data_IF_712396153207
#
_entry.id   IF_712396153207
#
_cell.length_a   1.000
_cell.length_b   1.000
_cell.length_c   1.000
_cell.angle_alpha   90.00
_cell.angle_beta   90.00
_cell.angle_gamma   90.00
#
_symmetry.space_group_name_H-M   'P 1'
#
loop_
_entity.id
_entity.type
_entity.pdbx_description
1 polymer ?
#
# COMPACT_ATOMS: atom_id res chain seq x y z
N UNK A 1 -21.20 -7.69 33.12
CA UNK A 1 -22.09 -6.56 32.46
C UNK A 1 -22.11 -6.42 31.07
N UNK A 2 -21.28 -6.05 30.14
CA UNK A 2 -21.07 -5.28 28.91
C UNK A 2 -21.16 -6.86 28.11
N UNK A 3 -20.00 -7.38 28.40
CA UNK A 3 -19.63 -9.02 27.62
C UNK A 3 -20.92 -9.41 27.48
N UNK A 4 -21.94 -9.77 28.65
CA UNK A 4 -23.23 -10.62 28.89
C UNK A 4 -23.97 -9.95 27.90
N UNK A 5 -24.27 -8.42 28.01
CA UNK A 5 -25.52 -8.08 27.15
C UNK A 5 -24.98 -7.95 26.03
N UNK A 6 -23.75 -8.06 25.68
CA UNK A 6 -23.27 -8.59 23.74
C UNK A 6 -23.42 -10.20 23.51
N UNK A 7 -23.67 -11.01 24.91
CA UNK A 7 -23.94 -12.64 24.52
C UNK A 7 -25.14 -12.92 24.41
N UNK A 8 -25.87 -11.84 25.15
CA UNK A 8 -27.34 -12.15 25.25
C UNK A 8 -28.03 -12.29 23.85
N UNK A 9 -28.39 -13.59 23.45
CA UNK A 9 -29.22 -13.48 22.19
C UNK A 9 -30.86 -14.23 22.96
N UNK A 10 -31.90 -14.00 22.25
CA UNK A 10 -33.33 -14.66 21.89
C UNK A 10 -33.20 -15.51 21.18
N UNK A 11 -34.11 -17.09 21.51
CA UNK A 11 -34.15 -18.07 21.03
C UNK A 11 -34.18 -17.20 19.42
N UNK A 12 -33.47 -17.97 18.61
CA UNK A 12 -33.72 -17.57 16.94
C UNK A 12 -32.17 -16.92 16.64
N UNK A 13 -31.39 -16.89 17.53
CA UNK A 13 -29.94 -15.82 16.67
C UNK A 13 -30.28 -14.22 16.85
N UNK A 14 -31.12 -13.91 17.63
CA UNK A 14 -31.21 -12.13 17.41
C UNK A 14 -30.69 -11.82 18.35
N UNK A 15 -29.86 -10.78 18.19
CA UNK A 15 -29.55 -10.12 19.14
C UNK A 15 -30.61 -9.29 20.34
N UNK A 16 -30.34 -9.75 21.30
CA UNK A 16 -31.30 -9.07 22.43
C UNK A 16 -31.53 -7.37 22.44
N UNK A 17 -30.63 -7.07 22.07
CA UNK A 17 -30.38 -5.83 22.18
C UNK A 17 -29.61 -5.02 20.73
N UNK A 18 -30.25 -4.78 19.74
CA UNK A 18 -29.69 -4.54 18.35
C UNK A 18 -29.21 -3.28 18.31
N UNK A 19 -29.37 -2.57 18.62
CA UNK A 19 -29.42 -0.85 18.69
C UNK A 19 -28.43 -0.40 19.93
N UNK A 20 -28.17 -0.86 20.90
CA UNK A 20 -27.03 -1.05 21.75
C UNK A 20 -25.82 -1.84 21.43
N UNK A 21 -26.15 -2.87 20.97
CA UNK A 21 -24.74 -4.07 19.86
C UNK A 21 -24.25 -3.27 19.16
N UNK A 22 -24.66 -2.11 18.26
CA UNK A 22 -24.20 -0.94 17.23
C UNK A 22 -23.26 -0.03 17.73
N UNK A 23 -24.19 0.44 18.65
CA UNK A 23 -22.97 1.42 20.05
C UNK A 23 -22.07 1.35 20.17
N UNK A 24 -22.39 -0.10 20.95
CA UNK A 24 -21.18 -0.78 21.55
C UNK A 24 -20.10 -1.05 20.63
N UNK A 25 -20.38 -1.42 19.44
CA UNK A 25 -19.33 -1.87 18.53
C UNK A 25 -18.64 -0.88 17.58
N UNK A 26 -19.59 0.56 17.45
CA UNK A 26 -19.30 1.88 17.55
C UNK A 26 -18.12 2.47 18.65
N UNK A 27 -18.32 2.32 19.20
CA UNK A 27 -17.39 3.17 20.46
C UNK A 27 -16.40 1.69 20.79
N UNK A 28 -15.75 0.90 20.53
CA UNK A 28 -15.27 -0.18 20.80
C UNK A 28 -14.17 0.06 19.34
N UNK A 29 -14.99 0.70 18.54
CA UNK A 29 -14.13 0.72 17.21
C UNK A 29 -13.31 2.14 17.26
N UNK A 30 -13.32 2.76 18.14
CA UNK A 30 -12.43 4.18 18.61
C UNK A 30 -11.96 3.72 19.13
N UNK A 31 -10.37 4.39 18.94
CA UNK A 31 -8.68 3.69 19.41
C UNK A 31 -8.59 4.15 21.30
N UNK A 32 -8.43 3.38 21.88
CA UNK A 32 -8.51 4.06 23.33
C UNK A 32 -7.29 4.50 23.62
N UNK A 33 -6.35 4.61 22.43
CA UNK A 33 -5.06 5.55 22.44
C UNK A 33 -4.53 5.75 20.98
N UNK A 34 -3.67 6.36 21.35
CA UNK A 34 -2.85 7.27 20.50
C UNK A 34 -1.27 6.63 19.44
N UNK A 35 -0.96 5.33 20.92
CA UNK A 35 -0.22 4.63 20.42
C UNK A 35 0.24 3.85 19.01
N UNK A 36 -0.93 3.34 18.13
CA UNK A 36 -1.12 3.09 16.68
C UNK A 36 -0.60 4.10 15.99
N UNK A 37 -1.37 5.27 16.01
CA UNK A 37 -0.97 6.29 14.81
C UNK A 37 0.48 6.38 15.51
N UNK A 38 0.74 6.83 16.19
CA UNK A 38 2.10 7.10 16.95
C UNK A 38 3.05 5.95 16.02
N UNK A 39 3.22 4.75 16.13
CA UNK A 39 3.71 4.01 15.40
C UNK A 39 3.79 3.96 13.99
N UNK A 40 2.03 4.34 13.34
CA UNK A 40 2.12 4.50 11.78
C UNK A 40 3.11 6.01 11.46
N UNK A 41 3.43 6.58 12.06
CA UNK A 41 3.96 8.42 12.22
C UNK A 41 5.46 7.90 12.33
N UNK A 42 5.52 7.34 13.02
CA UNK A 42 7.28 6.73 13.19
C UNK A 42 7.64 5.68 11.60
N UNK A 43 6.69 4.78 11.53
CA UNK A 43 7.07 4.04 10.06
C UNK A 43 6.99 4.80 8.99
N UNK A 44 6.20 6.02 9.07
CA UNK A 44 6.23 7.56 7.50
C UNK A 44 7.31 7.87 7.80
N UNK A 45 8.09 8.38 9.04
CA UNK A 45 9.12 8.91 9.16
C UNK A 45 10.09 8.18 8.77
N UNK A 46 10.48 6.69 8.84
CA UNK A 46 11.64 6.09 8.50
C UNK A 46 11.54 6.09 6.72
N UNK A 47 10.04 5.90 6.26
CA UNK A 47 9.58 5.70 4.88
C UNK A 47 10.30 7.19 4.26
N UNK A 48 9.93 8.52 4.76
CA UNK A 48 10.03 9.32 4.16
C UNK A 48 11.86 10.06 4.26
N UNK A 49 12.37 10.01 5.38
CA UNK A 49 13.19 11.23 5.74
C UNK A 49 14.75 9.85 5.88
N UNK A 50 14.44 9.17 7.18
CA UNK A 50 15.35 8.10 6.97
C UNK A 50 15.89 7.24 6.60
N UNK A 51 15.22 6.54 5.50
CA UNK A 51 16.09 5.81 4.72
C UNK A 51 16.82 6.72 3.12
N UNK A 52 16.44 8.21 3.11
CA UNK A 52 16.21 9.35 2.09
C UNK A 52 16.15 8.39 0.44
N UNK A 53 14.67 7.63 0.39
CA UNK A 53 13.88 7.98 -0.38
C UNK A 53 13.40 8.70 -0.72
N UNK A 54 13.44 9.41 -2.11
CA UNK A 54 12.98 10.26 -2.62
C UNK A 54 11.38 9.39 -2.95
N UNK A 55 10.37 9.20 -2.21
CA UNK A 55 9.06 8.81 -2.96
C UNK A 55 8.14 9.73 -2.92
N UNK A 56 7.39 9.93 -3.81
CA UNK A 56 6.53 10.79 -3.96
C UNK A 56 5.15 10.35 -3.12
N UNK A 57 4.58 11.45 -2.75
CA UNK A 57 3.49 11.62 -1.40
C UNK A 57 2.34 10.03 -1.84
N UNK A 58 2.05 10.06 -3.06
CA UNK A 58 1.44 8.68 -3.51
C UNK A 58 1.81 7.53 -3.37
N UNK A 59 3.33 7.49 -3.82
CA UNK A 59 3.87 6.15 -2.72
C UNK A 59 4.01 5.84 -1.37
N UNK A 60 4.00 7.04 -1.05
CA UNK A 60 3.95 6.87 0.78
C UNK A 60 3.08 6.54 1.32
N UNK A 61 1.85 6.95 0.71
CA UNK A 61 0.49 6.69 1.26
C UNK A 61 0.24 5.28 0.82
N UNK A 62 0.60 5.06 -0.41
CA UNK A 62 0.40 3.56 -1.09
C UNK A 62 0.90 2.45 -0.31
N UNK A 63 2.39 2.72 0.31
CA UNK A 63 2.91 1.99 1.35
C UNK A 63 2.28 1.58 2.31
N UNK A 64 1.55 2.76 2.92
CA UNK A 64 0.84 2.60 4.75
C UNK A 64 -0.53 2.28 4.21
N UNK A 65 -0.99 2.06 2.76
CA UNK A 65 -2.63 1.36 3.17
C UNK A 65 -1.54 0.20 2.86
N UNK A 66 -0.99 -0.22 2.27
CA UNK A 66 -0.88 -1.71 1.86
C UNK A 66 -0.40 -2.48 2.94
N UNK A 67 0.56 -1.51 3.91
CA UNK A 67 1.69 -2.09 5.02
C UNK A 67 -0.04 -2.07 6.24
N UNK A 68 -1.14 -1.30 6.44
CA UNK A 68 -1.88 -1.59 7.49
C UNK A 68 -2.85 -2.53 6.69
N UNK A 69 -3.52 -2.70 5.92
CA UNK A 69 -3.91 -3.99 4.95
C UNK A 69 -3.60 -5.39 5.45
N UNK A 70 -2.02 -5.49 5.45
CA UNK A 70 -1.51 -6.30 5.72
C UNK A 70 -0.99 -6.76 7.43
N UNK A 71 -1.34 -6.19 7.90
CA UNK A 71 -1.40 -5.96 9.34
C UNK A 71 -2.58 -6.16 10.00
N UNK A 72 -3.91 -5.80 9.34
CA UNK A 72 -4.99 -6.32 9.22
C UNK A 72 -5.79 -7.75 8.89
N UNK A 73 -4.46 -8.42 8.09
CA UNK A 73 -5.27 -10.04 7.55
C UNK A 73 -3.99 -10.57 8.84
N UNK A 74 -2.95 -10.15 9.74
CA UNK A 74 -1.90 -10.63 10.32
C UNK A 74 -1.09 -10.91 9.62
N UNK A 75 -0.13 -10.32 8.10
CA UNK A 75 0.24 -11.14 7.21
C UNK A 75 1.35 -10.02 7.38
N UNK A 76 2.43 -10.19 6.82
CA UNK A 76 3.82 -9.84 6.25
C UNK A 76 3.98 -9.87 4.72
N UNK A 77 4.63 -8.80 4.10
CA UNK A 77 5.14 -8.66 3.19
C UNK A 77 6.08 -10.11 2.31
N UNK A 78 6.49 -10.85 3.49
CA UNK A 78 6.84 -12.20 2.92
C UNK A 78 6.07 -13.17 3.42
N UNK A 79 4.82 -12.97 4.34
CA UNK A 79 3.85 -14.00 4.47
C UNK A 79 2.96 -14.28 3.59
N UNK A 80 2.44 -13.09 2.94
CA UNK A 80 1.11 -12.69 2.20
C UNK A 80 1.09 -13.52 0.69
N UNK A 81 -0.10 -14.19 0.56
CA UNK A 81 -0.41 -15.26 -0.56
C UNK A 81 -0.40 -14.17 -1.61
N UNK A 82 0.40 -14.30 -2.65
CA UNK A 82 0.02 -13.84 -3.88
C UNK A 82 -1.15 -14.57 -4.85
N UNK A 83 -2.27 -14.14 -4.97
CA UNK A 83 -3.33 -14.73 -5.56
C UNK A 83 -3.55 -14.05 -7.35
N UNK A 84 -4.24 -14.88 -8.17
CA UNK A 84 -4.22 -14.49 -9.33
C UNK A 84 -4.72 -12.86 -9.87
N UNK A 85 -6.10 -12.42 -8.47
CA UNK A 85 -6.01 -11.01 -8.87
C UNK A 85 -5.61 -10.38 -8.49
N UNK A 86 -4.76 -10.11 -7.79
CA UNK A 86 -3.59 -9.47 -7.53
C UNK A 86 -2.58 -9.48 -8.51
N UNK A 87 -2.27 -10.39 -9.58
CA UNK A 87 -1.68 -10.28 -10.80
C UNK A 87 -2.26 -9.58 -12.26
N UNK A 88 -3.99 -10.02 -12.03
CA UNK A 88 -4.64 -9.17 -12.85
C UNK A 88 -4.14 -7.95 -12.96
N UNK A 89 -3.85 -7.02 -11.62
CA UNK A 89 -4.29 -5.89 -11.79
C UNK A 89 -2.15 -5.75 -11.89
N UNK A 90 -1.42 -6.45 -12.19
CA UNK A 90 -0.46 -5.74 -12.75
C UNK A 90 0.28 -5.90 -13.62
N UNK A 91 -1.09 -5.31 -15.44
CA UNK A 91 -0.82 -5.55 -16.12
C UNK A 91 -0.36 -3.80 -16.79
N UNK A 92 0.13 -3.67 -17.54
CA UNK A 92 1.08 -2.73 -18.07
C UNK A 92 -0.59 -1.65 -18.82
N UNK A 93 -1.47 -2.00 -19.18
CA UNK A 93 -2.90 -1.35 -19.16
C UNK A 93 -2.95 -0.61 -18.48
N UNK A 94 -3.36 -1.26 -16.76
CA UNK A 94 -4.39 -0.56 -15.33
C UNK A 94 -2.47 0.35 -14.89
N UNK A 95 -1.01 -0.41 -14.86
CA UNK A 95 -0.14 0.30 -14.41
C UNK A 95 0.23 1.65 -14.97
N UNK A 96 -0.08 1.80 -16.38
CA UNK A 96 0.48 2.80 -17.25
C UNK A 96 -0.19 3.51 -18.16
N UNK A 97 -1.79 3.11 -17.64
CA UNK A 97 -3.00 4.03 -18.36
C UNK A 97 -2.75 5.06 -18.89
N UNK A 98 -2.15 6.52 -17.82
CA UNK A 98 -1.95 7.83 -17.77
C UNK A 98 -0.81 8.24 -18.37
N UNK A 99 0.57 7.51 -18.58
CA UNK A 99 1.52 7.78 -19.20
C UNK A 99 1.15 8.31 -20.99
N UNK A 100 0.99 9.45 -21.12
CA UNK A 100 0.19 9.54 -22.38
C UNK A 100 1.38 9.09 -23.28
N UNK A 101 0.94 8.36 -24.43
CA UNK A 101 1.62 7.84 -25.53
C UNK A 101 2.39 9.29 -25.74
N UNK A 102 3.56 9.36 -25.52
CA UNK A 102 4.45 10.69 -25.85
C UNK A 102 4.57 10.61 -27.77
N UNK A 103 3.98 11.35 -28.38
CA UNK A 103 3.98 11.10 -30.02
C UNK A 103 5.13 11.28 -30.06
N UNK A 104 6.12 10.45 -30.67
CA UNK A 104 7.45 10.44 -31.26
C UNK A 104 7.85 11.96 -31.76
N UNK A 105 7.95 12.67 -30.85
CA UNK A 105 8.31 14.12 -31.93
C UNK A 105 9.61 13.33 -32.67
N UNK A 106 9.45 13.54 -34.28
CA UNK A 106 10.62 13.33 -35.32
C UNK A 106 11.31 14.53 -34.63
N UNK A 107 12.20 14.82 -33.96
CA UNK A 107 13.27 15.20 -33.73
C UNK A 107 14.50 14.52 -34.95
N UNK A 108 14.59 14.96 -35.93
CA UNK A 108 15.44 14.17 -37.27
C UNK A 108 16.80 14.52 -36.56
N UNK A 109 17.31 13.71 -35.29
CA UNK A 109 18.38 14.00 -35.33
C UNK A 109 19.30 12.83 -36.46
N UNK A 110 19.90 14.28 -37.56
CA UNK A 110 20.54 13.82 -38.53
C UNK A 110 22.11 13.37 -37.65
N UNK A 111 22.09 11.86 -37.32
CA UNK A 111 23.27 11.67 -36.86
C UNK A 111 24.58 11.98 -37.96
N UNK A 112 25.50 12.97 -37.72
CA UNK A 112 26.49 13.10 -38.10
C UNK A 112 27.69 11.94 -37.57
N UNK A 113 27.74 10.64 -38.32
CA UNK A 113 28.58 9.90 -38.32
C UNK A 113 30.12 10.23 -38.01
N UNK A 114 30.15 9.99 -36.65
CA UNK A 114 31.79 9.91 -36.01
C UNK A 114 32.20 8.28 -35.46
N UNK A 115 32.81 7.46 -36.22
CA UNK A 115 33.15 6.36 -35.91
C UNK A 115 33.92 6.27 -34.49
N UNK A 116 33.55 6.08 -33.11
CA UNK A 116 34.40 6.14 -32.01
C UNK A 116 34.16 4.70 -31.58
N UNK A 117 34.94 4.08 -32.37
CA UNK A 117 35.24 2.36 -32.01
C UNK A 117 36.20 2.52 -31.06
N UNK A 118 35.24 2.54 -29.48
CA UNK A 118 36.09 1.95 -28.22
C UNK A 118 37.66 0.59 -28.51
N UNK A 119 38.35 0.41 -28.93
CA UNK A 119 39.12 -1.07 -29.21
C UNK A 119 39.49 -0.67 -27.21
N UNK A 120 40.20 -2.42 -26.88
CA UNK A 120 40.39 -2.94 -25.91
C UNK A 120 41.25 -2.64 -25.34
N UNK A 121 40.49 -2.44 -24.15
CA UNK A 121 41.97 -2.18 -22.75
C UNK A 121 42.86 -3.20 -22.81
N UNK A 122 44.32 -2.60 -22.74
CA UNK A 122 45.38 -3.38 -22.54
C UNK A 122 45.15 -3.39 -20.96
N UNK A 123 45.99 -4.28 -20.53
CA UNK A 123 46.25 -4.51 -19.12
C UNK A 123 48.39 -4.19 -19.55
N UNK A 124 48.35 -3.37 -18.67
CA UNK A 124 49.97 -2.99 -18.03
C UNK A 124 49.89 -3.08 -16.33
#
# INVERSE_FOLDING_TARGET
>A
MWKQILQSQHPKNIDKYPNLTKLLNAVRSLPNSNADAERMFSFLTDLKTKKRNKLSSVSVNAACIVKSALKARGETSLSMTIEEKHLSRMSTNILYSSVAKKKRSILGLRATDTNDIAGPSRID
#
